data_IF_640084507916
#
_entry.id   IF_640084507916
#
_cell.length_a   1.000
_cell.length_b   1.000
_cell.length_c   1.000
_cell.angle_alpha   90.00
_cell.angle_beta   90.00
_cell.angle_gamma   90.00
#
_symmetry.space_group_name_H-M   'P 1'
#
loop_
_entity.id
_entity.type
_entity.pdbx_description
1 polymer ?
#
# COMPACT_ATOMS: atom_id res chain seq x y z
N UNK A 1 -23.59 -5.02 14.16
CA UNK A 1 -22.06 -5.16 13.11
C UNK A 1 -21.66 -3.74 13.00
N UNK A 2 -22.34 -2.77 12.79
CA UNK A 2 -22.10 -1.28 13.21
C UNK A 2 -21.51 -0.89 14.42
N UNK A 3 -20.95 -1.60 15.13
CA UNK A 3 -20.49 -1.27 16.34
C UNK A 3 -18.95 -1.68 16.06
N UNK A 4 -18.59 -2.98 15.60
CA UNK A 4 -17.06 -3.65 15.35
C UNK A 4 -16.66 -2.89 13.92
N UNK A 5 -17.71 -2.21 13.40
CA UNK A 5 -16.81 -1.28 11.73
C UNK A 5 -16.24 0.03 12.57
N UNK A 6 -17.14 0.48 13.28
CA UNK A 6 -16.38 1.86 14.37
C UNK A 6 -15.45 2.07 14.98
N UNK A 7 -15.56 0.44 15.83
CA UNK A 7 -14.58 0.16 16.63
C UNK A 7 -13.29 -0.23 15.69
N UNK A 8 -12.86 -1.09 14.71
CA UNK A 8 -12.24 -1.08 13.79
C UNK A 8 -11.19 0.26 12.95
N UNK A 9 -12.20 1.28 13.17
CA UNK A 9 -12.05 2.70 12.33
C UNK A 9 -11.29 3.69 13.36
N UNK A 10 -11.64 3.26 14.66
CA UNK A 10 -11.35 4.29 15.93
C UNK A 10 -9.70 3.29 16.22
N UNK A 11 -9.69 1.96 15.90
CA UNK A 11 -8.26 1.55 16.19
C UNK A 11 -7.67 1.63 15.23
N UNK A 12 -7.99 1.76 14.22
CA UNK A 12 -7.15 2.13 12.99
C UNK A 12 -6.51 3.73 13.07
N UNK A 13 -7.42 4.54 13.95
CA UNK A 13 -7.15 5.84 13.52
C UNK A 13 -6.22 6.18 15.02
N UNK A 14 -5.62 5.21 15.93
CA UNK A 14 -5.13 5.45 17.67
C UNK A 14 -3.51 4.23 17.25
N UNK A 15 -3.33 3.80 16.08
CA UNK A 15 -2.21 3.43 15.86
C UNK A 15 -1.23 4.11 15.47
N UNK A 16 0.10 4.36 16.39
CA UNK A 16 1.20 5.31 16.07
C UNK A 16 1.18 5.26 14.43
N UNK A 17 1.30 6.63 13.57
CA UNK A 17 1.83 5.98 12.33
C UNK A 17 3.80 5.87 11.85
N UNK A 18 4.34 4.94 13.02
CA UNK A 18 5.34 4.04 13.36
C UNK A 18 4.47 2.71 12.30
N UNK A 19 4.26 2.30 11.34
CA UNK A 19 4.35 1.39 10.42
C UNK A 19 4.76 0.54 11.00
N UNK A 20 4.23 -0.38 11.38
CA UNK A 20 4.35 -1.88 11.84
C UNK A 20 5.55 -2.48 11.31
N UNK A 21 6.63 -2.79 11.10
CA UNK A 21 7.34 -3.59 9.98
C UNK A 21 6.55 -4.82 10.24
N UNK A 22 5.72 -4.77 9.33
CA UNK A 22 4.88 -6.38 9.56
C UNK A 22 5.65 -7.11 8.99
N UNK A 23 5.74 -8.40 9.96
CA UNK A 23 6.75 -9.38 9.68
C UNK A 23 6.39 -9.88 8.70
N UNK A 24 5.40 -9.91 8.02
CA UNK A 24 4.54 -10.92 6.75
C UNK A 24 4.51 -9.99 5.59
N UNK A 25 4.96 -8.86 5.39
CA UNK A 25 5.15 -8.13 4.38
C UNK A 25 5.79 -8.48 3.28
N UNK A 26 5.66 -8.34 1.77
CA UNK A 26 6.29 -8.85 0.98
C UNK A 26 7.06 -7.72 0.26
N UNK A 27 6.78 -6.89 1.03
CA UNK A 27 8.36 -5.18 0.64
C UNK A 27 9.27 -5.63 1.26
N UNK A 28 10.72 -5.88 1.16
CA UNK A 28 11.83 -5.46 1.34
C UNK A 28 11.94 -4.65 2.62
N UNK A 29 12.82 -4.81 2.99
CA UNK A 29 13.36 -3.93 4.64
C UNK A 29 13.73 -2.99 3.95
N UNK A 30 14.87 -2.54 3.23
CA UNK A 30 14.76 -1.17 2.39
C UNK A 30 13.36 -0.15 1.98
N UNK A 31 12.50 -0.83 1.42
CA UNK A 31 10.95 -0.33 1.10
C UNK A 31 10.46 0.35 2.02
N UNK A 32 10.22 -0.83 3.31
CA UNK A 32 10.14 -0.25 4.85
C UNK A 32 10.54 0.39 5.43
N UNK A 33 12.19 0.55 5.43
CA UNK A 33 13.26 1.48 6.06
C UNK A 33 12.66 3.16 5.63
N UNK A 34 11.79 3.15 4.03
CA UNK A 34 12.12 4.59 3.63
C UNK A 34 10.71 5.60 4.35
N UNK A 35 10.79 6.39 4.75
CA UNK A 35 9.38 7.59 5.43
C UNK A 35 8.88 7.47 4.64
N UNK A 36 7.44 7.64 4.43
CA UNK A 36 6.17 8.20 3.45
C UNK A 36 6.24 9.64 3.56
N UNK A 37 6.65 10.76 2.56
CA UNK A 37 6.41 12.19 2.94
C UNK A 37 5.21 12.40 3.50
N UNK A 38 5.15 12.67 4.66
CA UNK A 38 4.17 13.60 5.46
C UNK A 38 2.65 13.82 4.85
N UNK A 39 3.24 15.19 3.27
CA UNK A 39 2.18 16.12 2.61
C UNK A 39 2.10 14.40 1.27
N UNK A 40 2.16 13.02 1.81
CA UNK A 40 1.74 12.14 0.07
C UNK A 40 0.83 12.08 0.15
N UNK A 41 0.50 13.22 -1.14
CA UNK A 41 -1.32 13.07 -1.74
C UNK A 41 -1.22 11.49 -2.48
N UNK A 42 -2.16 10.66 -1.91
CA UNK A 42 -2.63 9.27 -2.60
C UNK A 42 -3.73 9.83 -3.37
N UNK A 43 -3.38 9.30 -4.87
CA UNK A 43 -4.89 9.58 -5.76
C UNK A 43 -5.83 9.10 -5.76
N UNK A 44 -6.87 9.29 -5.94
CA UNK A 44 -8.34 9.07 -5.47
C UNK A 44 -8.15 8.12 -6.69
N UNK A 45 -8.27 7.05 -6.73
CA UNK A 45 -7.79 5.71 -7.18
C UNK A 45 -9.12 5.18 -6.88
N UNK A 46 -10.19 4.34 -7.98
CA UNK A 46 -11.03 3.58 -6.88
C UNK A 46 -9.91 2.12 -6.45
N UNK A 47 -9.98 1.81 -5.50
CA UNK A 47 -9.37 0.72 -4.60
C UNK A 47 -9.21 -0.47 -5.55
N UNK A 48 -7.84 -0.98 -5.57
CA UNK A 48 -7.97 -2.06 -6.13
C UNK A 48 -8.40 -3.27 -5.66
N UNK A 49 -9.33 -3.64 -6.08
CA UNK A 49 -9.69 -5.24 -5.51
C UNK A 49 -9.22 -6.25 -6.57
N UNK A 50 -9.11 -7.52 -6.36
CA UNK A 50 -8.52 -8.61 -7.14
C UNK A 50 -9.28 -9.09 -8.13
N UNK A 51 -10.88 -7.97 -8.87
CA UNK A 51 -11.39 -8.45 -9.56
C UNK A 51 -11.06 -7.32 -10.90
N UNK A 52 -10.81 -6.30 -10.52
CA UNK A 52 -10.40 -4.96 -11.61
C UNK A 52 -8.71 -5.37 -12.33
N UNK A 53 -8.59 -4.79 -13.47
CA UNK A 53 -7.27 -5.35 -14.19
C UNK A 53 -5.98 -4.82 -13.65
N UNK A 54 -5.21 -5.75 -13.12
CA UNK A 54 -4.38 -5.45 -12.02
C UNK A 54 -3.15 -4.45 -13.07
N UNK A 55 -3.04 -4.44 -14.24
CA UNK A 55 -2.00 -3.91 -14.97
C UNK A 55 -2.39 -2.57 -15.19
N UNK A 56 -3.44 -1.98 -15.47
CA UNK A 56 -4.46 -0.77 -15.39
C UNK A 56 -4.28 0.09 -13.97
N UNK A 57 -4.35 -1.02 -13.30
CA UNK A 57 -4.17 0.27 -11.83
C UNK A 57 -2.92 0.34 -11.70
N UNK A 58 -1.90 -0.51 -11.90
CA UNK A 58 -0.70 -0.27 -11.69
C UNK A 58 -0.06 1.20 -12.56
N UNK A 59 -0.46 1.18 -13.99
CA UNK A 59 -0.32 2.06 -14.69
C UNK A 59 -0.88 3.68 -14.63
N UNK A 60 -2.26 3.38 -13.73
CA UNK A 60 -2.65 4.70 -13.09
C UNK A 60 -2.40 5.31 -12.06
N UNK A 61 -1.66 4.30 -11.28
CA UNK A 61 -0.92 4.68 -9.89
C UNK A 61 0.77 5.06 -10.40
N UNK A 62 1.54 4.34 -10.93
CA UNK A 62 2.39 4.90 -11.82
C UNK A 62 2.31 6.50 -12.00
N UNK A 63 1.55 6.56 -13.19
CA UNK A 63 0.77 7.78 -13.89
C UNK A 63 1.23 9.27 -12.81
N UNK A 64 -0.03 8.34 -11.54
CA UNK A 64 0.20 9.75 -10.66
C UNK A 64 1.48 10.08 -9.63
N UNK A 65 2.56 8.61 -9.59
CA UNK A 65 3.09 9.21 -8.41
C UNK A 65 4.55 9.60 -9.39
N UNK A 66 4.41 9.18 -10.33
CA UNK A 66 5.73 10.49 -11.54
C UNK A 66 5.50 11.61 -11.69
N UNK A 67 3.48 12.00 -11.37
CA UNK A 67 3.41 13.35 -11.36
C UNK A 67 3.58 13.87 -10.23
N UNK A 68 4.02 13.42 -9.26
CA UNK A 68 4.40 13.75 -7.32
C UNK A 68 5.99 13.73 -7.44
N UNK A 69 6.60 13.47 -8.71
CA UNK A 69 8.47 13.13 -8.64
C UNK A 69 8.59 12.18 -7.53
N UNK A 70 7.86 11.25 -7.37
CA UNK A 70 8.21 9.96 -6.06
C UNK A 70 9.07 9.00 -7.24
N UNK A 71 9.93 8.72 -5.62
CA UNK A 71 10.68 8.09 -6.51
C UNK A 71 10.66 6.37 -6.10
N UNK A 72 10.77 5.14 -7.21
CA UNK A 72 10.46 4.32 -6.60
C UNK A 72 10.14 3.71 -6.00
N UNK A 73 10.92 3.50 -4.50
CA UNK A 73 10.98 3.09 -3.14
C UNK A 73 9.40 3.72 -2.28
N UNK A 74 9.43 4.97 -2.65
CA UNK A 74 8.24 5.60 -2.22
C UNK A 74 7.10 5.10 -2.76
N UNK A 75 6.68 4.62 -3.97
CA UNK A 75 6.02 4.16 -5.00
C UNK A 75 5.41 3.03 -4.61
N UNK A 76 6.55 2.47 -4.03
CA UNK A 76 6.03 0.60 -3.23
C UNK A 76 5.99 0.56 -2.22
N UNK A 77 6.13 1.27 -1.39
CA UNK A 77 5.85 2.12 0.14
C UNK A 77 4.54 2.40 -0.16
N UNK A 78 4.01 3.14 -0.79
CA UNK A 78 2.58 3.97 -1.10
C UNK A 78 1.54 2.52 -1.52
N UNK A 79 2.38 1.85 -2.85
CA UNK A 79 0.78 1.14 -3.29
C UNK A 79 0.33 0.33 -2.79
N UNK A 80 0.52 -0.17 -1.57
CA UNK A 80 -0.46 -1.22 -0.48
C UNK A 80 -1.49 -0.50 -0.26
N UNK A 81 -1.09 1.19 0.41
CA UNK A 81 -2.85 1.84 0.38
C UNK A 81 -3.44 1.99 -0.64
N UNK A 82 -3.41 1.54 -2.10
CA UNK A 82 -4.63 1.61 -2.76
C UNK A 82 -5.20 0.05 -2.84
N UNK A 83 -5.03 -0.62 -2.41
CA UNK A 83 -5.47 -1.51 -2.26
C UNK A 83 -7.11 -1.90 -1.27
N UNK A 84 -7.57 -2.79 -1.70
CA UNK A 84 -9.04 -2.98 -1.68
C UNK A 84 -8.69 -4.07 -0.60
N UNK A 85 -10.43 -4.42 0.52
CA UNK A 85 -10.33 -5.62 1.34
C UNK A 85 -9.42 -6.93 0.58
N UNK A 86 -10.01 -7.45 -0.26
CA UNK A 86 -9.46 -8.58 -0.75
C UNK A 86 -8.07 -8.31 -0.99
N UNK A 87 -7.37 -7.11 -1.93
CA UNK A 87 -6.38 -7.32 -2.48
C UNK A 87 -5.36 -7.41 -1.47
N UNK A 88 -5.88 -6.49 -0.04
CA UNK A 88 -4.57 -6.76 1.03
C UNK A 88 -4.85 -7.76 1.72
N UNK A 89 -5.63 -9.40 1.31
CA UNK A 89 -5.69 -10.32 2.00
C UNK A 89 -4.79 -10.97 1.35
N UNK A 90 -4.95 -10.88 -0.14
CA UNK A 90 -4.06 -11.54 -1.16
C UNK A 90 -2.74 -10.94 -0.76
N UNK A 91 -2.30 -9.83 -0.80
CA UNK A 91 -1.14 -9.83 -0.53
C UNK A 91 -0.06 -10.45 0.59
N UNK A 92 -1.12 -10.73 1.65
CA UNK A 92 -0.18 -11.15 2.67
C UNK A 92 -0.10 -13.11 2.48
N UNK A 93 -0.37 -13.10 1.69
CA UNK A 93 -0.53 -14.39 0.78
C UNK A 93 1.16 -14.60 -0.31
N UNK A 94 1.64 -13.66 -0.59
CA UNK A 94 2.99 -13.30 -0.90
C UNK A 94 3.89 -13.95 -0.02
N UNK A 95 5.15 -14.63 -0.55
CA UNK A 95 6.52 -14.83 -0.01
C UNK A 95 7.15 -13.30 0.60
N UNK A 96 7.10 -13.24 1.74
CA UNK A 96 7.92 -12.38 2.93
C UNK A 96 8.99 -11.80 2.09
N UNK A 97 9.01 -10.42 1.92
CA UNK A 97 10.33 -9.53 1.14
C UNK A 97 10.61 -10.03 -0.37
N UNK A 98 9.53 -10.40 -0.71
CA UNK A 98 9.74 -10.67 -2.21
C UNK A 98 10.04 -9.66 -3.30
N UNK A 99 9.13 -8.49 -2.57
CA UNK A 99 9.47 -7.21 -3.28
C UNK A 99 10.50 -6.40 -2.87
N UNK A 100 11.14 -6.45 -4.21
CA UNK A 100 12.86 -5.34 -3.72
C UNK A 100 12.50 -4.13 -4.54
N UNK A 101 12.08 -3.91 -5.11
CA UNK A 101 11.70 -2.93 -6.51
C UNK A 101 10.52 -3.03 -7.54
N UNK A 102 10.06 -1.41 -7.95
CA UNK A 102 8.98 -1.48 -8.82
C UNK A 102 8.48 -2.07 -9.65
N UNK A 103 9.38 -2.76 -10.06
CA UNK A 103 9.08 -4.11 -11.51
C UNK A 103 8.67 -5.39 -10.75
N UNK A 104 8.60 -5.63 -9.59
CA UNK A 104 8.14 -6.70 -8.83
C UNK A 104 7.20 -6.99 -8.29
N UNK A 105 6.45 -6.00 -8.52
CA UNK A 105 5.02 -5.77 -8.43
C UNK A 105 3.70 -5.95 -9.67
#
# INVERSE_FOLDING_TARGET
>A
MKQRLAELEAKQKNIPKEYITDQHSPFSEDILAKPLPEKLEMPQLISYEDDNDPVRHLDRYTSWMELQESSYVIMCRAFPRTFGNRAMRWSKKLLQRSIHSWSDL
#
